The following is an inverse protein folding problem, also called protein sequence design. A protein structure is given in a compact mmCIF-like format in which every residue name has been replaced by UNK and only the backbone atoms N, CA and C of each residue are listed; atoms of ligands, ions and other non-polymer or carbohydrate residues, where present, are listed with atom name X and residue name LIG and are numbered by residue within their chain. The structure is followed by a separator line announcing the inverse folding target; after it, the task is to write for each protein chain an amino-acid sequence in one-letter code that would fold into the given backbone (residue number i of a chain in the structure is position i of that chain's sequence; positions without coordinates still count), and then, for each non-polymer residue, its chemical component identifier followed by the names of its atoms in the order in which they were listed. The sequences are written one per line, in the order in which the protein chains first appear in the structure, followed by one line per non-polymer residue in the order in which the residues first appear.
data_IF_676792829952
#
_entry.id   IF_676792829952
#
_cell.length_a   1.000
_cell.length_b   1.000
_cell.length_c   1.000
_cell.angle_alpha   90.00
_cell.angle_beta   90.00
_cell.angle_gamma   90.00
#
_symmetry.space_group_name_H-M   'P 1'
#
loop_
_entity.id
_entity.type
_entity.pdbx_description
1 polymer ?
#
# COMPACT_ATOMS: atom_id res chain seq x y z
N UNK A 1 -18.33 -7.07 -41.79
CA UNK A 1 -17.55 -8.37 -41.11
C UNK A 1 -18.14 -8.44 -40.00
N UNK A 2 -19.28 -8.91 -39.73
CA UNK A 2 -19.43 -10.13 -38.31
C UNK A 2 -18.62 -10.86 -37.80
N UNK A 3 -17.74 -10.34 -37.04
CA UNK A 3 -16.87 -11.07 -35.77
C UNK A 3 -18.24 -12.23 -35.38
N UNK A 4 -18.39 -13.65 -35.74
CA UNK A 4 -19.20 -14.55 -35.08
C UNK A 4 -18.43 -14.57 -33.80
N UNK A 5 -19.06 -13.96 -33.05
CA UNK A 5 -18.22 -13.96 -30.82
C UNK A 5 -18.59 -14.95 -30.24
N UNK A 6 -18.29 -16.70 -30.72
CA UNK A 6 -18.36 -17.71 -30.64
C UNK A 6 -18.24 -18.28 -29.29
N UNK A 7 -18.58 -17.21 -28.27
CA UNK A 7 -18.32 -17.73 -26.80
C UNK A 7 -19.30 -17.84 -25.81
N UNK A 8 -19.67 -19.15 -25.57
CA UNK A 8 -20.75 -20.00 -24.83
C UNK A 8 -21.32 -18.54 -23.78
N UNK A 9 -22.94 -18.46 -24.03
CA UNK A 9 -23.14 -17.66 -23.33
C UNK A 9 -23.26 -17.98 -21.61
N UNK A 10 -22.60 -16.66 -20.66
CA UNK A 10 -22.06 -17.03 -19.64
C UNK A 10 -23.20 -16.43 -18.47
N UNK A 11 -23.45 -17.24 -17.49
CA UNK A 11 -24.27 -17.71 -16.50
C UNK A 11 -23.50 -16.43 -15.36
N UNK A 12 -24.72 -15.26 -14.58
CA UNK A 12 -23.73 -14.38 -13.51
C UNK A 12 -23.13 -15.34 -12.37
N UNK A 13 -24.03 -16.10 -12.05
CA UNK A 13 -24.10 -16.68 -11.01
C UNK A 13 -22.67 -18.02 -11.14
N UNK A 14 -22.45 -18.00 -12.24
CA UNK A 14 -21.30 -19.46 -12.63
C UNK A 14 -20.03 -18.27 -12.66
N UNK A 15 -20.19 -17.64 -13.61
CA UNK A 15 -18.89 -16.92 -13.54
C UNK A 15 -18.21 -15.81 -12.56
N UNK A 16 -19.29 -15.14 -11.53
CA UNK A 16 -18.55 -15.04 -9.92
C UNK A 16 -18.71 -16.05 -9.28
N UNK A 17 -18.89 -17.05 -9.16
CA UNK A 17 -18.99 -18.69 -8.37
C UNK A 17 -19.69 -18.42 -6.82
N UNK A 18 -21.06 -17.30 -7.73
CA UNK A 18 -21.41 -16.88 -6.13
C UNK A 18 -21.92 -17.75 -5.25
N UNK A 19 -22.13 -19.05 -5.29
CA UNK A 19 -22.34 -20.20 -4.53
C UNK A 19 -21.09 -20.48 -3.92
N UNK A 20 -19.65 -20.25 -3.96
CA UNK A 20 -19.00 -20.25 -3.21
C UNK A 20 -18.89 -18.50 -2.14
N UNK A 21 -18.85 -18.04 -2.80
CA UNK A 21 -18.74 -16.56 -1.94
C UNK A 21 -20.48 -16.42 -0.73
N UNK A 22 -21.46 -16.91 -1.32
CA UNK A 22 -22.76 -16.63 -0.31
C UNK A 22 -22.77 -17.81 0.47
N UNK A 23 -21.75 -18.88 0.02
CA UNK A 23 -21.85 -20.02 1.20
C UNK A 23 -20.88 -20.35 2.27
N UNK A 24 -20.54 -19.17 2.50
CA UNK A 24 -19.02 -18.55 2.89
C UNK A 24 -18.91 -18.40 4.32
N UNK A 25 -20.14 -18.10 5.01
CA UNK A 25 -20.51 -17.63 6.14
C UNK A 25 -20.87 -18.26 7.37
N UNK A 26 -19.84 -19.05 7.65
CA UNK A 26 -20.25 -19.82 8.95
C UNK A 26 -20.14 -19.12 10.54
N UNK A 27 -21.52 -19.09 11.30
CA UNK A 27 -21.50 -18.09 12.51
C UNK A 27 -20.88 -18.71 13.47
N UNK A 28 -19.81 -19.07 14.20
CA UNK A 28 -19.08 -19.69 15.09
C UNK A 28 -20.14 -19.69 16.52
N UNK A 29 -21.05 -18.40 17.02
CA UNK A 29 -21.92 -18.48 18.20
C UNK A 29 -22.88 -19.87 17.83
N UNK A 30 -23.16 -19.91 15.90
CA UNK A 30 -24.40 -20.63 15.84
C UNK A 30 -24.03 -22.61 16.18
N UNK A 31 -22.87 -22.87 16.17
CA UNK A 31 -22.16 -23.96 16.17
C UNK A 31 -21.93 -23.99 18.03
N UNK A 32 -21.96 -23.20 18.28
CA UNK A 32 -21.84 -23.03 19.98
C UNK A 32 -23.55 -22.80 20.95
N UNK A 33 -24.44 -22.87 19.84
CA UNK A 33 -26.23 -22.56 20.51
C UNK A 33 -26.24 -21.22 20.61
N UNK A 34 -25.43 -19.96 20.78
CA UNK A 34 -25.24 -19.15 21.69
C UNK A 34 -25.40 -18.06 20.22
N UNK A 35 -26.46 -18.02 19.60
CA UNK A 35 -26.58 -17.34 18.04
C UNK A 35 -26.97 -15.80 18.58
N UNK A 36 -25.45 -15.46 18.02
CA UNK A 36 -25.00 -13.92 17.94
C UNK A 36 -25.54 -12.95 16.32
N UNK A 37 -26.26 -12.17 16.41
CA UNK A 37 -27.09 -11.67 15.33
C UNK A 37 -25.76 -11.31 14.31
N UNK A 38 -24.85 -10.69 14.74
CA UNK A 38 -23.57 -9.20 14.50
C UNK A 38 -22.85 -10.07 14.05
N UNK A 39 -22.63 -11.60 14.23
CA UNK A 39 -21.29 -12.05 13.54
C UNK A 39 -21.56 -12.12 12.31
N UNK A 40 -22.39 -12.35 11.62
CA UNK A 40 -22.88 -12.69 10.19
C UNK A 40 -22.36 -11.23 9.84
N UNK A 41 -22.46 -10.07 10.16
CA UNK A 41 -21.99 -8.54 9.75
C UNK A 41 -20.04 -8.65 10.06
N UNK A 42 -19.75 -9.43 11.45
CA UNK A 42 -18.61 -9.30 11.69
C UNK A 42 -17.67 -10.32 10.44
N UNK A 43 -18.43 -11.21 9.91
CA UNK A 43 -17.97 -12.45 8.87
C UNK A 43 -17.78 -11.62 7.27
N UNK A 44 -18.68 -10.85 6.86
CA UNK A 44 -18.99 -10.09 5.38
C UNK A 44 -18.40 -9.34 5.71
N UNK A 45 -17.61 -8.47 6.77
CA UNK A 45 -17.09 -7.33 6.70
C UNK A 45 -15.49 -7.86 6.19
N UNK A 46 -15.25 -8.64 7.43
CA UNK A 46 -13.61 -9.20 6.52
C UNK A 46 -13.72 -9.79 5.71
N UNK A 47 -14.31 -10.50 5.45
CA UNK A 47 -14.46 -11.48 3.31
C UNK A 47 -14.55 -10.27 2.48
N UNK A 48 -15.11 -8.98 2.37
CA UNK A 48 -15.21 -7.95 1.60
C UNK A 48 -13.64 -7.32 2.13
N UNK A 49 -12.97 -6.83 3.49
CA UNK A 49 -11.46 -7.04 3.08
C UNK A 49 -10.61 -7.92 2.70
N UNK A 50 -10.19 -9.06 2.71
CA UNK A 50 -9.76 -9.90 1.86
C UNK A 50 -10.14 -9.91 0.85
N UNK A 51 -11.19 -9.79 0.10
CA UNK A 51 -11.57 -9.31 -1.55
C UNK A 51 -10.49 -8.12 -2.37
N UNK A 52 -10.98 -7.55 -1.21
CA UNK A 52 -10.05 -6.30 -1.77
C UNK A 52 -8.98 -6.06 -1.48
N UNK A 53 -8.10 -7.33 -0.76
CA UNK A 53 -6.77 -7.50 -0.63
C UNK A 53 -6.21 -8.21 -1.76
N UNK A 54 -6.96 -9.06 -1.91
CA UNK A 54 -6.73 -10.13 -3.48
C UNK A 54 -6.61 -9.29 -3.89
N UNK A 55 -7.30 -7.72 -4.75
CA UNK A 55 -7.28 -6.90 -5.79
C UNK A 55 -6.69 -6.24 -5.69
N UNK A 56 -5.93 -5.90 -4.20
CA UNK A 56 -4.51 -5.22 -4.73
C UNK A 56 -2.93 -5.87 -5.05
N UNK A 57 -3.69 -6.83 -4.27
CA UNK A 57 -1.97 -7.79 -4.48
C UNK A 57 -2.31 -7.99 -6.22
N UNK A 58 -3.57 -8.45 -6.69
CA UNK A 58 -3.25 -8.42 -8.06
C UNK A 58 -3.12 -7.53 -9.06
N UNK A 59 -2.78 -5.90 -8.95
CA UNK A 59 -2.27 -4.90 -9.13
C UNK A 59 -1.08 -4.87 -8.94
N UNK A 60 -1.06 -5.19 -7.76
CA UNK A 60 0.94 -4.82 -6.90
C UNK A 60 1.64 -6.01 -8.06
N UNK A 61 1.02 -7.22 -8.34
CA UNK A 61 2.10 -7.66 -8.93
C UNK A 61 2.05 -7.46 -9.90
N UNK A 62 1.21 -7.05 -10.63
CA UNK A 62 1.60 -6.33 -12.41
C UNK A 62 2.53 -5.39 -12.20
N UNK A 63 2.12 -4.25 -11.15
CA UNK A 63 3.70 -3.40 -10.83
C UNK A 63 4.97 -3.88 -10.86
N UNK A 64 5.03 -4.91 -9.67
CA UNK A 64 6.39 -5.36 -9.42
C UNK A 64 6.82 -6.14 -11.16
N UNK A 65 5.98 -6.69 -11.55
CA UNK A 65 6.51 -7.06 -13.05
C UNK A 65 7.17 -5.91 -14.10
N UNK A 66 6.18 -4.75 -14.15
CA UNK A 66 6.68 -3.65 -14.84
C UNK A 66 7.58 -3.45 -14.56
N UNK A 67 7.87 -3.11 -13.08
CA UNK A 67 9.20 -2.30 -12.46
C UNK A 67 10.35 -3.24 -12.56
N UNK A 68 9.99 -4.52 -12.61
CA UNK A 68 11.11 -5.26 -12.45
C UNK A 68 11.69 -5.69 -13.31
N UNK A 69 11.46 -5.16 -14.72
CA UNK A 69 11.64 -4.97 -16.19
C UNK A 69 13.17 -3.91 -16.23
N UNK A 70 14.02 -4.50 -17.14
CA UNK A 70 15.65 -3.77 -17.39
C UNK A 70 14.98 -2.49 -18.35
N UNK A 71 13.84 -2.65 -19.23
CA UNK A 71 13.59 -1.56 -19.76
C UNK A 71 12.03 -1.85 -19.79
N UNK A 72 11.45 -0.35 -19.32
CA UNK A 72 10.27 -0.24 -19.23
C UNK A 72 9.64 0.80 -20.74
N UNK A 73 8.93 0.12 -20.84
CA UNK A 73 8.04 0.97 -22.27
C UNK A 73 7.39 1.80 -21.83
N UNK A 74 7.49 3.37 -22.00
CA UNK A 74 6.92 4.23 -21.26
C UNK A 74 5.00 4.04 -21.50
N UNK A 75 4.14 2.97 -22.36
CA UNK A 75 2.59 2.95 -22.09
C UNK A 75 2.46 1.93 -20.85
N UNK A 76 3.85 1.59 -20.66
CA UNK A 76 4.01 0.72 -19.27
C UNK A 76 3.70 1.57 -17.91
N UNK A 77 4.04 2.96 -18.26
CA UNK A 77 4.05 3.80 -17.01
C UNK A 77 2.70 4.01 -16.85
N UNK A 78 2.05 4.85 -18.02
CA UNK A 78 0.63 5.15 -18.17
C UNK A 78 -0.07 3.75 -17.57
N UNK A 79 0.13 2.06 -17.86
CA UNK A 79 -0.80 1.13 -16.74
C UNK A 79 -0.22 1.71 -15.84
N UNK A 80 0.66 1.94 -14.91
CA UNK A 80 1.39 1.70 -13.88
C UNK A 80 0.45 2.86 -13.19
N UNK A 81 0.73 3.77 -13.38
CA UNK A 81 -0.22 4.74 -12.70
C UNK A 81 -2.07 4.62 -12.61
N UNK A 82 -2.39 4.17 -13.65
CA UNK A 82 -4.04 3.74 -13.66
C UNK A 82 -3.78 2.90 -12.71
N UNK A 83 -2.84 1.54 -12.78
CA UNK A 83 -3.21 0.51 -11.35
C UNK A 83 -3.25 0.96 -9.79
N UNK A 84 -1.99 2.24 -9.85
CA UNK A 84 -1.98 2.68 -8.39
C UNK A 84 -3.24 3.30 -8.20
N UNK A 85 -3.63 4.23 -9.02
CA UNK A 85 -4.65 4.58 -9.17
C UNK A 85 -5.86 4.03 -8.29
N UNK A 86 -6.09 2.83 -9.15
CA UNK A 86 -7.13 2.21 -8.49
C UNK A 86 -6.81 1.74 -7.30
N UNK A 87 -5.52 1.39 -6.79
CA UNK A 87 -5.24 0.89 -5.18
C UNK A 87 -5.76 1.56 -4.46
N UNK A 88 -5.66 3.29 -4.55
CA UNK A 88 -5.87 4.56 -3.89
C UNK A 88 -7.24 4.49 -3.73
N UNK A 89 -8.24 4.09 -5.05
CA UNK A 89 -9.92 4.18 -5.01
C UNK A 89 -10.42 2.93 -3.73
N UNK A 90 -9.51 1.81 -3.99
CA UNK A 90 -9.76 0.53 -3.35
C UNK A 90 -9.84 1.22 -1.55
N UNK A 91 -8.45 2.10 -1.55
CA UNK A 91 -8.61 2.03 -0.05
C UNK A 91 -8.99 2.87 0.34
N UNK A 92 -9.71 3.94 -0.30
CA UNK A 92 -10.53 4.98 0.26
C UNK A 92 -11.72 4.18 0.57
N UNK A 93 -12.09 2.93 -0.10
CA UNK A 93 -13.42 1.74 0.21
C UNK A 93 -13.30 1.29 1.20
N UNK A 94 -11.88 0.81 1.61
CA UNK A 94 -11.38 0.33 2.92
C UNK A 94 -11.31 0.94 3.90
N UNK A 95 -11.29 2.18 3.82
CA UNK A 95 -11.12 3.04 5.17
C UNK A 95 -12.62 3.29 5.07
N UNK A 96 -13.63 3.85 4.41
CA UNK A 96 -14.66 4.28 4.74
C UNK A 96 -15.95 2.89 5.23
N UNK A 97 -15.63 1.43 4.91
CA UNK A 97 -15.75 0.51 5.07
C UNK A 97 -15.88 0.35 6.48
N UNK A 98 -14.79 0.87 7.25
CA UNK A 98 -15.10 0.80 8.78
C UNK A 98 -16.39 1.36 9.49
N UNK A 99 -17.06 2.00 8.84
CA UNK A 99 -17.98 2.83 9.44
C UNK A 99 -19.53 1.73 9.51
N UNK A 100 -19.40 1.01 8.68
CA UNK A 100 -20.07 -0.33 8.80
C UNK A 100 -20.06 -0.88 9.56
N UNK A 101 -18.60 -1.39 10.22
CA UNK A 101 -18.44 -1.96 11.12
C UNK A 101 -18.22 -1.38 12.62
N UNK A 102 -18.37 -0.24 12.79
CA UNK A 102 -19.17 1.00 13.76
C UNK A 102 -20.48 0.77 13.89
N UNK A 103 -21.48 -0.07 13.44
CA UNK A 103 -22.47 0.08 13.64
C UNK A 103 -22.85 -0.98 14.71
N UNK A 104 -22.01 -2.50 14.52
CA UNK A 104 -22.36 -2.78 15.68
C UNK A 104 -21.35 -2.20 17.51
N UNK A 105 -22.12 -2.96 18.20
CA UNK A 105 -22.41 -2.26 19.33
C UNK A 105 -21.18 -2.87 20.03
N UNK A 106 -20.33 -2.59 21.26
CA UNK A 106 -19.15 -3.07 21.99
C UNK A 106 -19.96 -4.40 22.86
N UNK A 107 -21.55 -4.22 23.11
CA UNK A 107 -22.13 -5.31 24.01
C UNK A 107 -22.45 -6.70 22.87
N UNK A 108 -23.26 -6.56 21.46
CA UNK A 108 -23.10 -6.96 20.46
C UNK A 108 -22.18 -7.42 20.30
N UNK A 109 -20.84 -7.37 20.47
CA UNK A 109 -19.70 -7.67 19.92
C UNK A 109 -19.23 -8.68 21.40
N UNK A 110 -19.42 -8.48 22.45
CA UNK A 110 -18.84 -9.11 23.47
C UNK A 110 -19.92 -10.59 22.99
N UNK A 111 -20.52 -10.86 22.64
CA UNK A 111 -21.65 -12.10 22.62
C UNK A 111 -21.06 -12.78 21.91
N UNK A 112 -20.41 -12.83 20.84
CA UNK A 112 -19.22 -13.78 20.14
C UNK A 112 -18.18 -13.51 19.99
N UNK A 113 -17.33 -12.58 21.01
CA UNK A 113 -15.86 -12.53 20.73
C UNK A 113 -15.27 -13.59 21.53
N UNK A 114 -15.89 -14.57 22.67
CA UNK A 114 -14.91 -15.46 22.74
C UNK A 114 -15.05 -16.73 22.01
N UNK A 115 -15.74 -16.77 20.98
CA UNK A 115 -15.95 -17.77 20.37
C UNK A 115 -14.36 -17.49 19.23
N UNK A 116 -14.09 -16.52 18.83
CA UNK A 116 -13.31 -16.21 17.83
C UNK A 116 -11.59 -16.09 18.50
N UNK A 117 -11.60 -16.21 19.77
CA UNK A 117 -10.25 -16.47 20.26
C UNK A 117 -9.71 -18.37 19.85
N UNK A 118 -8.11 -18.49 19.49
CA UNK A 118 -7.14 -17.14 19.18
C UNK A 118 -7.09 -16.39 17.88
N UNK A 119 -8.26 -16.76 16.97
CA UNK A 119 -8.18 -16.03 15.77
C UNK A 119 -7.86 -14.38 16.13
N UNK A 120 -7.08 -13.64 14.96
CA UNK A 120 -7.08 -11.91 14.99
C UNK A 120 -6.73 -11.78 13.62
N UNK A 121 -6.62 -10.73 13.11
CA UNK A 121 -6.39 -9.62 12.26
C UNK A 121 -4.75 -10.08 12.32
N UNK A 122 -3.91 -10.20 13.31
CA UNK A 122 -2.77 -10.82 13.28
C UNK A 122 -1.98 -11.85 11.83
N UNK A 123 -3.40 -12.39 11.85
CA UNK A 123 -3.28 -14.35 10.96
C UNK A 123 -3.76 -13.69 9.57
N UNK A 124 -4.37 -12.31 9.07
CA UNK A 124 -4.53 -11.83 7.64
C UNK A 124 -2.99 -12.00 6.67
N UNK A 125 -3.19 -13.23 6.08
CA UNK A 125 -1.96 -13.33 4.83
C UNK A 125 -1.99 -11.88 4.22
N UNK A 126 -2.49 -11.48 3.55
CA UNK A 126 -3.00 -10.97 2.33
C UNK A 126 -2.59 -9.40 3.03
N UNK A 127 -3.10 -8.77 4.05
CA UNK A 127 -2.28 -7.80 4.46
C UNK A 127 -1.30 -7.70 4.90
N UNK A 128 -0.01 -8.75 5.10
CA UNK A 128 0.94 -9.08 5.44
C UNK A 128 1.68 -8.82 3.90
N UNK A 129 1.35 -9.46 2.91
CA UNK A 129 1.91 -9.78 1.39
C UNK A 129 1.80 -8.70 0.88
N UNK A 130 0.38 -7.60 1.08
CA UNK A 130 0.76 -5.66 0.75
C UNK A 130 1.77 -5.37 1.65
N UNK A 131 1.97 -5.16 2.42
CA UNK A 131 3.01 -4.35 3.63
C UNK A 131 4.48 -4.62 2.67
N UNK A 132 4.50 -6.62 3.03
CA UNK A 132 5.64 -6.66 2.27
C UNK A 132 6.14 -6.25 0.79
N UNK A 133 4.99 -6.06 -0.42
CA UNK A 133 5.07 -6.11 -1.68
C UNK A 133 5.03 -4.66 -1.86
N UNK A 134 5.02 -3.85 -0.89
CA UNK A 134 4.71 -2.20 -0.97
C UNK A 134 6.50 -1.57 -0.52
N UNK A 135 6.74 -2.72 0.74
CA UNK A 135 8.52 -2.63 1.20
C UNK A 135 8.59 -2.66 2.68
N UNK A 136 7.57 -2.89 3.45
CA UNK A 136 7.99 -2.59 4.50
C UNK A 136 9.14 -3.16 5.05
N UNK A 137 9.55 -3.16 5.58
CA UNK A 137 10.86 -4.27 6.06
C UNK A 137 10.73 -4.72 7.64
N UNK A 138 10.72 -6.16 7.87
CA UNK A 138 11.05 -6.70 8.75
C UNK A 138 11.28 -5.89 10.32
N UNK A 139 12.71 -5.18 10.21
CA UNK A 139 13.33 -4.39 10.81
C UNK A 139 12.30 -2.78 11.06
N UNK A 140 11.43 -2.79 10.38
CA UNK A 140 10.57 -1.67 11.08
C UNK A 140 9.67 -1.64 11.09
N UNK A 141 9.30 -2.81 11.54
CA UNK A 141 8.45 -3.12 12.44
C UNK A 141 8.30 -3.38 13.70
N UNK A 142 7.31 -2.31 14.65
CA UNK A 142 7.22 -2.55 15.58
C UNK A 142 7.04 -3.94 16.20
N UNK A 143 7.59 -4.46 17.19
CA UNK A 143 6.91 -6.04 17.63
C UNK A 143 5.96 -5.08 19.05
N UNK A 144 5.05 -6.01 18.50
CA UNK A 144 3.84 -6.39 19.99
C UNK A 144 4.12 -7.40 20.64
N UNK A 145 4.13 -7.86 22.16
CA UNK A 145 4.20 -8.05 22.65
C UNK A 145 5.59 -9.38 22.74
N UNK A 146 6.57 -8.74 22.38
CA UNK A 146 8.06 -8.96 21.80
C UNK A 146 8.12 -10.65 20.45
N UNK A 147 6.71 -10.17 20.37
CA UNK A 147 6.81 -12.22 19.12
C UNK A 147 7.14 -11.17 18.12
N UNK A 148 7.19 -12.34 16.59
CA UNK A 148 7.61 -11.76 14.72
C UNK A 148 6.51 -11.48 14.57
N UNK A 149 5.94 -10.78 13.83
CA UNK A 149 4.69 -10.59 13.60
C UNK A 149 4.35 -11.78 12.58
N UNK A 150 4.91 -12.61 11.85
CA UNK A 150 4.41 -13.86 11.47
C UNK A 150 4.07 -15.20 12.55
N UNK A 151 4.23 -14.89 14.20
CA UNK A 151 4.38 -16.19 15.10
C UNK A 151 2.66 -16.54 15.61
N UNK A 152 1.48 -15.73 14.83
CA UNK A 152 0.39 -16.09 14.96
C UNK A 152 0.38 -17.21 13.38
N UNK A 153 0.75 -16.92 12.90
CA UNK A 153 0.77 -17.75 11.51
C UNK A 153 0.69 -19.02 11.35
N UNK A 154 0.14 -19.97 10.63
CA UNK A 154 0.41 -21.37 10.52
C UNK A 154 1.69 -21.73 9.26
N UNK A 155 2.20 -23.13 9.44
CA UNK A 155 3.58 -23.13 8.86
C UNK A 155 3.04 -23.05 7.20
N UNK A 156 1.88 -23.36 6.64
CA UNK A 156 2.16 -22.85 5.43
C UNK A 156 2.10 -21.72 5.01
N UNK A 157 1.10 -20.36 5.81
CA UNK A 157 1.01 -19.34 5.61
C UNK A 157 2.15 -18.41 6.22
N UNK A 158 2.74 -18.76 7.16
CA UNK A 158 4.39 -18.25 7.19
C UNK A 158 5.39 -18.48 6.21
N UNK A 159 4.99 -19.74 5.48
CA UNK A 159 6.19 -19.59 4.23
C UNK A 159 5.96 -18.86 3.69
N UNK A 160 4.55 -18.75 3.26
CA UNK A 160 3.76 -17.96 1.87
C UNK A 160 4.44 -16.31 2.27
N UNK A 161 4.59 -15.48 3.63
CA UNK A 161 4.91 -14.66 3.84
C UNK A 161 6.22 -14.21 4.09
N UNK A 162 6.98 -15.44 4.44
CA UNK A 162 8.69 -15.44 4.67
C UNK A 162 8.94 -15.23 2.94
N UNK A 163 8.18 -16.13 2.15
CA UNK A 163 8.89 -15.81 0.48
C UNK A 163 8.75 -14.34 0.35
N UNK A 164 7.37 -13.97 0.51
CA UNK A 164 7.35 -12.37 0.19
C UNK A 164 8.27 -11.98 0.35
N UNK A 165 9.08 -11.32 1.84
CA UNK A 165 10.32 -10.85 2.42
C UNK A 165 11.33 -10.94 1.89
N UNK A 166 11.84 -11.62 0.82
CA UNK A 166 12.71 -12.22 -0.47
C UNK A 166 12.73 -11.59 -1.83
N UNK A 167 11.26 -10.96 -1.85
CA UNK A 167 10.80 -10.73 -3.13
C UNK A 167 11.37 -9.36 -3.39
N UNK A 168 11.93 -8.29 -4.16
CA UNK A 168 11.87 -7.22 -4.46
C UNK A 168 10.76 -6.15 -4.30
N UNK A 169 10.39 -5.22 -3.34
CA UNK A 169 9.51 -4.77 -3.30
C UNK A 169 9.18 -3.75 -4.33
N UNK A 170 7.94 -3.21 -4.31
CA UNK A 170 7.76 -1.67 -5.22
C UNK A 170 8.35 -0.85 -5.10
N UNK A 171 9.09 -0.33 -3.65
CA UNK A 171 9.48 0.29 -2.80
C UNK A 171 11.10 0.40 -3.85
N UNK A 172 11.63 -0.68 -3.97
CA UNK A 172 13.11 -0.94 -4.22
C UNK A 172 12.91 -1.17 -5.41
N UNK A 173 12.09 -1.53 -6.18
CA UNK A 173 11.60 -1.45 -8.25
C UNK A 173 11.69 -0.64 -7.86
N UNK A 174 10.99 0.31 -8.09
CA UNK A 174 10.61 2.13 -7.77
C UNK A 174 12.29 3.11 -7.79
N UNK A 175 12.86 2.86 -6.64
CA UNK A 175 13.94 2.99 -6.76
C UNK A 175 14.98 2.92 -7.70
N UNK A 176 15.26 1.37 -7.99
CA UNK A 176 16.17 1.00 -9.49
C UNK A 176 15.75 2.12 -10.52
N UNK A 177 14.56 2.12 -10.74
CA UNK A 177 14.12 2.35 -11.68
C UNK A 177 14.42 4.16 -12.15
N UNK A 178 13.90 5.03 -10.62
CA UNK A 178 14.48 6.55 -10.73
C UNK A 178 15.90 6.60 -11.03
N UNK A 179 16.44 5.12 -10.69
CA UNK A 179 18.01 5.49 -10.74
C UNK A 179 18.26 5.85 -12.18
N UNK A 180 17.83 5.10 -13.16
CA UNK A 180 17.94 5.06 -14.50
C UNK A 180 17.63 6.04 -15.27
N UNK A 181 16.61 7.29 -14.53
CA UNK A 181 15.91 8.67 -15.53
C UNK A 181 17.40 8.89 -16.41
N UNK A 182 16.55 9.20 -17.53
CA UNK A 182 17.75 9.91 -18.52
C UNK A 182 18.45 11.02 -17.83
N UNK A 183 17.46 12.09 -17.15
CA UNK A 183 18.11 13.27 -16.88
C UNK A 183 18.47 13.31 -15.77
N UNK A 184 19.88 12.45 -15.24
CA UNK A 184 20.35 12.08 -14.08
C UNK A 184 21.51 13.07 -14.61
N UNK A 185 22.66 12.18 -15.80
CA UNK A 185 23.73 12.43 -16.22
C UNK A 185 23.71 12.38 -17.74
N UNK A 186 24.12 13.54 -18.43
CA UNK A 186 24.60 14.10 -19.47
C UNK A 186 25.65 14.09 -20.26
N UNK A 187 26.80 13.41 -19.50
CA UNK A 187 28.11 13.35 -19.81
C UNK A 187 28.86 13.92 -19.47
N UNK A 188 28.89 15.36 -19.32
CA UNK A 188 29.53 16.73 -19.19
C UNK A 188 29.09 17.00 -18.05
N UNK A 189 28.33 16.95 -17.47
CA UNK A 189 27.37 17.53 -16.48
C UNK A 189 26.18 16.36 -15.82
N UNK A 190 25.56 16.74 -14.56
CA UNK A 190 24.38 16.23 -14.15
C UNK A 190 23.56 16.66 -13.86
N UNK A 191 22.26 16.61 -13.74
CA UNK A 191 21.21 17.00 -12.57
C UNK A 191 21.46 18.20 -11.30
N UNK A 192 21.66 17.48 -10.72
CA UNK A 192 22.59 17.83 -9.61
C UNK A 192 23.92 18.25 -9.33
N UNK A 193 24.91 18.41 -10.14
CA UNK A 193 25.47 19.51 -10.20
C UNK A 193 24.59 21.14 -10.68
N UNK A 194 23.97 20.73 -11.63
CA UNK A 194 23.50 21.88 -12.20
C UNK A 194 22.31 22.58 -11.05
N UNK A 195 21.66 21.75 -10.49
CA UNK A 195 20.74 22.13 -9.30
C UNK A 195 21.73 22.76 -8.36
N UNK A 196 22.78 22.19 -7.65
CA UNK A 196 23.46 22.87 -6.79
C UNK A 196 24.11 24.31 -7.39
N UNK A 197 25.20 23.98 -8.05
CA UNK A 197 24.83 25.10 -8.88
C UNK A 197 23.70 26.82 -8.67
N UNK A 198 22.44 26.17 -9.53
CA UNK A 198 21.40 27.20 -9.40
C UNK A 198 20.90 27.31 -8.34
N UNK A 199 21.27 26.48 -6.98
CA UNK A 199 20.79 26.56 -5.51
C UNK A 199 21.91 27.64 -4.97
N UNK A 200 23.05 27.38 -5.49
CA UNK A 200 24.62 28.12 -4.94
C UNK A 200 24.61 29.65 -5.64
N UNK A 201 24.42 30.03 -6.54
CA UNK A 201 24.03 31.27 -7.47
C UNK A 201 22.97 31.74 -6.73
N UNK A 202 21.30 31.52 -6.45
CA UNK A 202 20.40 31.67 -5.77
C UNK A 202 20.99 32.39 -4.30
N UNK A 203 21.67 31.61 -3.53
CA UNK A 203 21.59 31.52 -2.16
C UNK A 203 22.74 33.33 -2.05
N UNK A 204 23.84 33.22 -2.99
CA UNK A 204 24.89 33.85 -3.27
C UNK A 204 24.32 35.25 -3.38
N UNK A 205 23.00 35.52 -4.71
CA UNK A 205 22.53 37.19 -4.73
C UNK A 205 21.72 37.48 -3.57
N UNK A 206 20.87 36.08 -2.93
CA UNK A 206 20.26 36.44 -1.97
C UNK A 206 21.09 37.24 -0.55
N UNK A 207 22.54 36.72 -0.74
CA UNK A 207 23.39 37.21 0.49
C UNK A 207 23.88 38.67 0.15
N UNK A 208 24.16 38.78 -1.35
CA UNK A 208 24.37 39.76 -2.05
C UNK A 208 23.28 41.42 -1.84
N UNK A 209 22.33 40.58 -2.22
CA UNK A 209 21.07 41.40 -1.77
C UNK A 209 20.59 42.19 -0.25
N UNK A 210 21.21 41.35 0.41
CA UNK A 210 21.30 41.68 2.22
C UNK A 210 22.31 42.75 2.24
N UNK A 211 23.74 42.35 1.84
CA UNK A 211 24.70 42.90 2.08
C UNK A 211 24.54 44.44 1.74
N UNK A 212 24.30 44.76 0.51
CA UNK A 212 24.05 45.95 -0.30
C UNK A 212 22.76 46.19 0.02
N UNK A 213 22.13 46.16 1.07
CA UNK A 213 20.85 47.00 1.45
C UNK A 213 21.21 48.28 2.05
N UNK A 214 20.90 49.17 1.71
CA UNK A 214 21.09 50.38 2.79
C UNK A 214 20.16 50.65 3.81
N UNK A 215 19.18 50.04 3.38
CA UNK A 215 17.72 50.37 4.72
C UNK A 215 17.93 49.16 5.78
N UNK A 216 19.39 48.50 6.07
CA UNK A 216 19.74 47.58 7.12
C UNK A 216 20.87 47.92 7.57
N UNK A 217 20.61 48.13 8.99
CA UNK A 217 21.70 48.26 9.97
C UNK A 217 22.81 47.19 9.74
N UNK A 218 24.12 47.46 10.22
CA UNK A 218 24.94 46.30 10.44
C UNK A 218 24.32 45.07 10.57
N UNK A 219 23.94 45.31 12.51
CA UNK A 219 23.37 44.46 13.10
C UNK A 219 22.27 43.30 12.14
N UNK A 220 21.33 44.07 11.66
CA UNK A 220 20.43 43.75 10.83
C UNK A 220 20.90 42.40 9.90
N UNK A 221 21.72 43.32 8.88
CA UNK A 221 22.29 42.55 8.04
C UNK A 221 22.96 41.06 8.69
N UNK A 222 23.87 41.48 9.50
CA UNK A 222 24.41 40.12 10.16
C UNK A 222 23.52 39.24 10.45
N UNK A 223 22.40 39.52 11.43
CA UNK A 223 21.29 38.78 11.80
C UNK A 223 20.43 38.03 10.72
N UNK A 224 20.51 38.93 9.06
CA UNK A 224 19.77 37.96 8.30
C UNK A 224 20.98 37.05 7.81
N UNK A 225 22.06 37.08 7.66
CA UNK A 225 23.13 36.10 7.19
C UNK A 225 23.21 35.07 8.06
N UNK A 226 23.07 35.11 9.05
CA UNK A 226 23.28 33.69 10.06
C UNK A 226 22.24 32.86 9.74
N UNK A 227 21.32 33.49 8.97
CA UNK A 227 20.20 32.18 8.57
C UNK A 227 20.19 31.38 7.47
N UNK A 228 21.17 31.90 6.77
CA UNK A 228 22.13 31.17 5.65
C UNK A 228 23.47 30.69 5.64
N UNK A 229 23.58 30.14 6.83
CA UNK A 229 24.94 29.44 7.24
C UNK A 229 24.63 27.74 7.77
#
# INVERSE_FOLDING_TARGET
MDKDKSHPPQYYNDYLKLKKILDSQDLKSDEYGEHAHDEMLFIIIHQVYELWFKQIIYELDDLLTIFGDNEINESHVGRAVSRLDRIIEIQKILIDQIRVLETMTPMDFLDFRDFLIPASGFQSVQFRLIENKLGLRPDQRHTYGKTHYRSNLNELDDQLVKESEGENSLFVLLEKWLERTPFLNWGKTSFWEEYGSAVKRMLDNDRKLIESNNNLSDKEKSRHLDEYN
#
